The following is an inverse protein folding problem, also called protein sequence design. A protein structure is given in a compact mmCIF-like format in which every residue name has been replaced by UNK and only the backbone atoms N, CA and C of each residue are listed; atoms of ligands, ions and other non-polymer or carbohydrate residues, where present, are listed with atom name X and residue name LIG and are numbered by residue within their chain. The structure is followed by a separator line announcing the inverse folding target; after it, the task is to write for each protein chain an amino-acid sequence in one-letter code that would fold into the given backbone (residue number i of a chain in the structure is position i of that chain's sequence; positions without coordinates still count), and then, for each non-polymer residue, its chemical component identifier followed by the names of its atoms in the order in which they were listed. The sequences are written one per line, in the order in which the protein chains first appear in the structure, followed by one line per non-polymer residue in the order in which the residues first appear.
data_IF_582580634256
#
_entry.id   IF_582580634256
#
_cell.length_a   1.000
_cell.length_b   1.000
_cell.length_c   1.000
_cell.angle_alpha   90.00
_cell.angle_beta   90.00
_cell.angle_gamma   90.00
#
_symmetry.space_group_name_H-M   'P 1'
#
loop_
_entity.id
_entity.type
_entity.pdbx_description
1 polymer ?
#
# COMPACT_ATOMS: atom_id res chain seq x y z
N UNK A 1 21.40 19.53 -19.66
CA UNK A 1 22.11 18.37 -19.77
C UNK A 1 20.54 17.63 -19.39
N UNK A 2 20.15 16.04 -20.07
CA UNK A 2 19.35 15.55 -19.18
C UNK A 2 18.46 15.34 -18.02
N UNK A 3 17.22 15.47 -18.18
CA UNK A 3 16.06 14.58 -19.38
C UNK A 3 15.44 13.86 -18.25
N UNK A 4 13.41 13.98 -18.81
CA UNK A 4 12.95 13.13 -18.01
C UNK A 4 12.25 12.37 -18.93
N UNK A 5 12.91 11.00 -18.98
CA UNK A 5 13.38 9.92 -19.76
C UNK A 5 12.99 8.58 -19.65
N UNK A 6 11.72 7.41 -20.12
CA UNK A 6 11.69 6.13 -19.82
C UNK A 6 10.27 5.93 -19.00
N UNK A 7 9.05 6.20 -19.82
CA UNK A 7 8.63 4.94 -21.38
C UNK A 7 8.57 3.79 -20.68
N UNK A 8 6.97 3.21 -20.45
CA UNK A 8 6.04 2.33 -20.00
C UNK A 8 4.96 2.46 -19.74
N UNK A 9 4.07 3.30 -20.59
CA UNK A 9 3.69 2.64 -22.07
C UNK A 9 3.61 1.59 -22.07
N UNK A 10 2.57 1.17 -20.94
CA UNK A 10 1.37 0.07 -21.30
C UNK A 10 0.32 0.43 -21.55
N UNK A 11 0.05 1.68 -22.10
CA UNK A 11 -1.34 1.96 -22.92
C UNK A 11 -1.91 1.14 -24.14
N UNK A 12 -2.09 -0.62 -23.70
CA UNK A 12 -2.25 -1.23 -24.93
C UNK A 12 -3.84 -1.04 -25.57
N UNK A 13 -3.60 -0.05 -26.38
CA UNK A 13 -4.79 0.03 -27.58
C UNK A 13 -4.93 -1.09 -28.19
N UNK A 14 -5.77 -1.80 -27.62
CA UNK A 14 -6.64 -3.09 -28.62
C UNK A 14 -8.10 -2.45 -28.56
N UNK A 15 -7.86 -1.96 -29.67
CA UNK A 15 -9.50 -1.58 -30.18
C UNK A 15 -9.48 -2.69 -31.45
N UNK A 16 -10.67 -3.88 -30.88
CA UNK A 16 -10.91 -5.01 -31.76
C UNK A 16 -12.46 -5.04 -30.92
N UNK A 17 -13.45 -4.56 -31.95
CA UNK A 17 -15.07 -4.99 -32.08
C UNK A 17 -15.17 -5.99 -31.02
N UNK A 18 -16.03 -5.67 -29.45
CA UNK A 18 -16.69 -6.19 -29.37
C UNK A 18 -17.90 -5.32 -28.28
N UNK A 19 -18.75 -5.41 -28.24
CA UNK A 19 -19.61 -4.71 -27.18
C UNK A 19 -19.93 -5.66 -26.14
N UNK A 20 -19.06 -5.39 -25.20
CA UNK A 20 -19.67 -6.10 -23.74
C UNK A 20 -18.40 -6.05 -22.73
N UNK A 21 -18.28 -5.43 -21.63
CA UNK A 21 -17.29 -4.89 -20.97
C UNK A 21 -17.44 -4.16 -20.01
N UNK A 22 -18.04 -3.17 -19.31
CA UNK A 22 -18.17 -2.64 -18.30
C UNK A 22 -17.98 -3.07 -17.09
N UNK A 23 -16.74 -3.50 -16.62
CA UNK A 23 -16.66 -4.22 -15.09
C UNK A 23 -15.31 -4.52 -14.92
N UNK A 24 -14.75 -3.08 -14.90
CA UNK A 24 -13.19 -3.51 -14.38
C UNK A 24 -12.57 -2.04 -13.86
N UNK A 25 -13.54 -1.51 -13.34
CA UNK A 25 -12.79 -0.31 -12.41
C UNK A 25 -12.85 -0.44 -11.03
N UNK A 26 -13.01 -1.51 -10.03
CA UNK A 26 -13.46 -1.50 -8.91
C UNK A 26 -12.05 -2.01 -8.27
N UNK A 27 -10.98 -2.39 -8.75
CA UNK A 27 -9.92 -3.04 -8.40
C UNK A 27 -8.90 -1.63 -7.53
N UNK A 28 -9.21 -0.50 -8.25
CA UNK A 28 -7.94 -0.07 -7.57
C UNK A 28 -8.61 0.52 -6.57
N UNK A 29 -9.53 0.64 -5.81
CA UNK A 29 -9.75 1.32 -4.26
C UNK A 29 -9.05 0.79 -3.40
N UNK A 30 -9.14 -0.49 -3.26
CA UNK A 30 -8.71 -1.46 -2.26
C UNK A 30 -7.02 -1.63 -1.78
N UNK A 31 -6.00 -1.35 -3.14
CA UNK A 31 -4.29 -0.62 -3.28
C UNK A 31 -4.41 0.21 -2.48
N UNK A 32 -4.87 1.19 -2.67
CA UNK A 32 -4.82 2.70 -2.38
C UNK A 32 -4.89 2.58 -0.73
N UNK A 33 -6.61 2.11 -0.50
CA UNK A 33 -6.22 1.59 1.10
C UNK A 33 -5.47 1.28 1.67
N UNK A 34 -4.94 0.33 1.16
CA UNK A 34 -3.83 -0.89 2.07
C UNK A 34 -2.41 -0.03 2.39
N UNK A 35 -2.27 0.86 0.87
CA UNK A 35 -1.09 1.66 0.69
C UNK A 35 -1.01 2.65 1.69
N UNK A 36 -2.15 3.38 1.99
CA UNK A 36 -2.30 4.50 3.22
C UNK A 36 -2.71 3.81 4.76
N UNK A 37 -2.95 2.90 4.76
CA UNK A 37 -3.08 1.75 6.05
C UNK A 37 -1.66 1.82 6.48
N UNK A 38 -0.62 1.39 5.63
CA UNK A 38 0.62 0.10 5.84
C UNK A 38 1.98 2.05 6.08
N UNK A 39 1.34 2.56 5.64
CA UNK A 39 1.90 4.21 5.69
C UNK A 39 1.64 4.71 7.35
N UNK A 40 0.01 4.87 7.28
CA UNK A 40 0.30 5.44 8.94
C UNK A 40 0.58 4.16 10.30
N UNK A 41 0.69 2.83 9.54
CA UNK A 41 1.67 1.82 10.42
C UNK A 41 3.12 2.31 10.75
N UNK A 42 3.35 2.09 9.75
CA UNK A 42 4.86 2.38 9.57
C UNK A 42 5.24 4.02 9.92
N UNK A 43 4.07 5.18 10.22
CA UNK A 43 4.60 6.17 10.72
C UNK A 43 4.49 6.06 12.37
N UNK A 44 3.41 5.15 12.22
CA UNK A 44 3.39 4.93 13.98
C UNK A 44 4.32 4.17 14.49
N UNK A 45 4.96 3.47 14.01
CA UNK A 45 6.54 2.36 14.45
C UNK A 45 7.45 3.51 14.49
N UNK A 46 7.69 4.32 13.27
CA UNK A 46 9.30 5.41 13.10
C UNK A 46 9.13 6.44 14.74
N UNK A 47 7.73 6.71 15.28
CA UNK A 47 7.22 7.80 16.36
C UNK A 47 7.88 6.66 17.66
N UNK A 48 7.14 5.38 17.92
CA UNK A 48 7.35 4.40 18.95
C UNK A 48 8.58 4.11 18.92
N UNK A 49 9.67 3.92 18.07
CA UNK A 49 10.66 3.71 18.14
C UNK A 49 11.56 5.08 18.51
N UNK A 50 11.83 5.95 18.16
CA UNK A 50 11.96 7.54 18.41
C UNK A 50 11.89 7.81 19.72
N UNK A 51 10.78 7.02 20.77
CA UNK A 51 10.97 7.12 22.15
C UNK A 51 11.27 6.21 22.81
N UNK A 52 12.07 4.98 22.17
CA UNK A 52 12.77 3.85 23.06
C UNK A 52 13.93 4.48 23.00
N UNK A 53 14.64 5.39 22.82
CA UNK A 53 15.96 6.41 23.18
C UNK A 53 17.01 4.94 22.98
N UNK A 54 17.05 3.92 21.85
CA UNK A 54 17.73 3.02 21.43
C UNK A 54 17.44 1.58 22.41
N UNK A 55 16.38 1.46 23.41
CA UNK A 55 15.97 0.44 24.04
C UNK A 55 15.40 -0.90 23.60
N UNK A 56 16.25 -2.08 23.24
CA UNK A 56 15.89 -3.02 22.10
C UNK A 56 14.40 -3.25 22.66
N UNK A 57 14.18 -3.77 23.73
CA UNK A 57 13.00 -4.48 24.04
C UNK A 57 12.07 -3.27 23.91
N UNK A 58 11.99 -2.15 23.89
CA UNK A 58 10.92 -0.97 23.28
C UNK A 58 11.09 -1.38 21.68
N UNK A 59 12.21 -1.14 21.63
CA UNK A 59 11.84 -1.11 19.48
C UNK A 59 11.06 -2.43 18.70
N UNK A 60 11.74 -3.71 19.52
CA UNK A 60 11.05 -4.92 19.63
C UNK A 60 9.41 -4.59 19.14
N UNK A 61 9.32 -4.01 20.46
CA UNK A 61 7.28 -3.97 20.76
C UNK A 61 7.16 -2.70 19.81
N UNK A 62 7.79 -2.38 19.53
CA UNK A 62 7.00 -1.24 18.73
C UNK A 62 6.96 -1.76 17.12
N UNK A 63 8.04 -2.91 16.79
CA UNK A 63 8.27 -3.72 15.62
C UNK A 63 6.93 -4.75 15.52
N UNK A 64 6.43 -5.06 16.49
CA UNK A 64 5.24 -6.03 16.85
C UNK A 64 4.28 -5.56 16.58
N UNK A 65 3.50 -4.35 17.07
CA UNK A 65 2.97 -3.45 17.12
C UNK A 65 2.48 -2.98 15.67
N UNK A 66 3.62 -2.42 15.02
CA UNK A 66 3.48 -2.24 13.40
C UNK A 66 3.38 -3.92 12.37
N UNK A 67 3.85 -4.70 12.92
CA UNK A 67 3.44 -6.14 12.01
C UNK A 67 1.66 -6.02 12.14
N UNK A 68 1.81 -6.38 13.65
CA UNK A 68 -0.03 -6.81 13.47
C UNK A 68 -1.22 -5.42 13.07
N UNK A 69 -0.47 -4.30 13.32
CA UNK A 69 -1.27 -3.15 12.43
C UNK A 69 -1.16 -3.19 10.46
N UNK A 70 -0.01 -3.87 9.77
CA UNK A 70 -0.24 -4.33 8.86
C UNK A 70 -0.81 -5.59 8.26
N UNK A 71 -0.49 -6.28 9.04
CA UNK A 71 -1.38 -7.77 9.12
C UNK A 71 -3.04 -7.35 9.20
N UNK A 72 -3.48 -5.92 9.61
CA UNK A 72 -4.65 -5.53 9.74
C UNK A 72 -5.20 -4.72 8.65
N UNK A 73 -4.22 -4.13 7.96
CA UNK A 73 -4.57 -3.17 6.66
C UNK A 73 -4.76 -4.41 5.61
N UNK A 74 -3.86 -5.61 5.73
CA UNK A 74 -4.41 -6.47 4.68
C UNK A 74 -5.76 -7.12 5.00
N UNK A 75 -5.88 -7.36 6.00
CA UNK A 75 -7.42 -7.75 5.92
C UNK A 75 -8.85 -6.92 5.69
N UNK A 76 -8.26 -5.79 6.17
CA UNK A 76 -9.64 -4.59 6.03
C UNK A 76 -9.25 -4.29 4.32
N UNK A 77 -8.09 -4.72 3.16
CA UNK A 77 -8.35 -4.45 1.78
C UNK A 77 -8.66 -5.67 1.04
N UNK A 78 -9.24 -6.75 1.83
CA UNK A 78 -10.44 -8.20 1.60
C UNK A 78 -11.56 -8.12 1.62
N UNK A 79 -12.34 -7.28 2.70
CA UNK A 79 -13.65 -7.64 2.49
C UNK A 79 -14.27 -6.30 2.70
N UNK A 80 -15.09 -6.23 1.21
CA UNK A 80 -15.92 -5.54 0.54
C UNK A 80 -16.51 -6.80 -0.55
N UNK A 81 -16.93 -7.69 -0.47
CA UNK A 81 -17.70 -8.34 -1.16
C UNK A 81 -18.95 -7.70 -1.24
#
# INVERSE_FOLDING_TARGET
MRGPQCTKLVLIVVALAAPLSVLTLLDSTSHAGVQQCNTRCQTSQTNCTLRCDGDQACIEKCKQTARDCVQTCSQDGGTRG
#
